data_IF_902392633685
#
_entry.id   IF_902392633685
#
_cell.length_a   1.000
_cell.length_b   1.000
_cell.length_c   1.000
_cell.angle_alpha   90.00
_cell.angle_beta   90.00
_cell.angle_gamma   90.00
#
_symmetry.space_group_name_H-M   'P 1'
#
loop_
_entity.id
_entity.type
_entity.pdbx_description
1 polymer ?
#
# COMPACT_ATOMS: atom_id res chain seq x y z
N UNK A 1 -6.40 -5.19 -4.99
CA UNK A 1 -6.45 -5.46 -5.77
C UNK A 1 -6.13 -4.07 -6.77
N UNK A 2 -4.92 -3.76 -7.05
CA UNK A 2 -4.97 -3.17 -8.49
C UNK A 2 -5.59 -3.01 -9.86
N UNK A 3 -6.78 -2.64 -10.51
CA UNK A 3 -7.64 -2.93 -11.78
C UNK A 3 -6.24 -2.76 -12.78
N UNK A 4 -5.70 -3.73 -12.87
CA UNK A 4 -4.79 -3.42 -14.29
C UNK A 4 -5.56 -2.80 -15.61
N UNK A 5 -6.77 -2.74 -15.09
CA UNK A 5 -7.50 -1.80 -16.33
C UNK A 5 -7.01 0.01 -16.13
N UNK A 6 -6.35 0.45 -15.51
CA UNK A 6 -6.96 1.63 -15.21
C UNK A 6 -5.97 2.36 -16.74
N UNK A 7 -4.48 1.99 -16.52
CA UNK A 7 -3.79 2.34 -17.53
C UNK A 7 -4.46 2.29 -19.10
N UNK A 8 -4.95 0.94 -19.07
CA UNK A 8 -5.95 0.20 -20.34
C UNK A 8 -6.99 0.87 -20.62
N UNK A 9 -7.63 1.75 -19.55
CA UNK A 9 -8.89 2.33 -19.87
C UNK A 9 -8.43 3.84 -20.19
N UNK A 10 -7.52 4.20 -19.43
CA UNK A 10 -7.24 5.63 -20.14
C UNK A 10 -6.78 5.69 -21.69
N UNK A 11 -6.24 5.04 -21.78
CA UNK A 11 -5.53 4.28 -23.17
C UNK A 11 -6.74 4.27 -24.04
N UNK A 12 -7.81 3.27 -23.73
CA UNK A 12 -9.23 3.25 -24.45
C UNK A 12 -10.12 4.59 -24.57
N UNK A 13 -10.15 5.54 -23.78
CA UNK A 13 -10.61 6.53 -23.70
C UNK A 13 -9.98 8.03 -24.77
N UNK A 14 -8.97 7.65 -24.42
CA UNK A 14 -8.28 8.61 -25.49
C UNK A 14 -8.12 7.78 -27.32
N UNK A 15 -8.37 6.56 -27.16
CA UNK A 15 -8.86 5.64 -28.00
C UNK A 15 -10.72 5.96 -28.51
N UNK A 16 -11.57 6.38 -28.15
CA UNK A 16 -12.40 7.13 -28.65
C UNK A 16 -13.47 5.80 -28.63
N UNK A 17 -13.21 4.85 -27.57
CA UNK A 17 -14.26 3.41 -27.43
C UNK A 17 -15.79 3.97 -26.10
N UNK A 18 -16.72 3.84 -26.47
CA UNK A 18 -17.44 4.20 -25.92
C UNK A 18 -17.76 3.65 -24.27
N UNK A 19 -18.15 5.25 -23.30
CA UNK A 19 -18.67 4.95 -22.48
C UNK A 19 -18.51 3.67 -21.71
N UNK A 20 -17.07 3.73 -21.12
CA UNK A 20 -16.68 3.69 -19.60
C UNK A 20 -16.38 4.72 -18.84
N UNK A 21 -17.43 4.53 -17.33
CA UNK A 21 -17.03 5.66 -16.62
C UNK A 21 -15.58 5.69 -15.90
N UNK A 22 -14.83 6.70 -16.65
CA UNK A 22 -13.58 7.93 -16.16
C UNK A 22 -12.69 6.65 -15.32
N UNK A 23 -13.68 6.86 -13.89
CA UNK A 23 -13.72 6.35 -12.53
C UNK A 23 -14.85 5.32 -12.48
N UNK A 24 -14.44 4.12 -12.95
CA UNK A 24 -15.58 2.91 -12.35
C UNK A 24 -15.66 2.91 -10.80
N UNK A 25 -16.62 1.73 -10.60
CA UNK A 25 -16.34 1.68 -8.92
C UNK A 25 -15.39 1.05 -8.42
N UNK A 26 -14.89 0.53 -9.21
CA UNK A 26 -13.39 -0.32 -8.72
C UNK A 26 -12.32 0.37 -8.67
N UNK A 27 -11.89 1.16 -9.40
CA UNK A 27 -11.09 2.83 -9.53
C UNK A 27 -11.36 3.50 -8.23
N UNK A 28 -12.99 3.75 -7.88
CA UNK A 28 -12.91 4.91 -7.05
C UNK A 28 -12.50 4.07 -5.08
N UNK A 29 -13.33 3.05 -5.14
CA UNK A 29 -12.84 2.17 -4.11
C UNK A 29 -11.02 1.73 -3.93
N UNK A 30 -10.50 1.61 -4.90
CA UNK A 30 -9.09 1.94 -5.02
C UNK A 30 -8.42 3.36 -4.56
N UNK A 31 -8.91 4.43 -4.42
CA UNK A 31 -8.58 5.49 -3.89
C UNK A 31 -9.14 5.78 -2.39
N UNK A 32 -11.03 5.43 -2.19
CA UNK A 32 -10.97 5.39 -0.97
C UNK A 32 -10.77 4.85 0.01
N UNK A 33 -10.60 3.87 -0.60
CA UNK A 33 -9.46 2.84 0.73
C UNK A 33 -8.56 3.23 1.65
N UNK A 34 -7.75 3.26 0.72
CA UNK A 34 -6.01 4.05 1.08
C UNK A 34 -6.44 5.62 1.98
N UNK A 35 -7.52 6.32 0.94
CA UNK A 35 -7.77 7.60 1.74
C UNK A 35 -8.14 7.61 3.41
N UNK A 36 -9.31 6.40 3.21
CA UNK A 36 -9.76 6.24 4.87
C UNK A 36 -8.68 5.84 6.14
N UNK A 37 -8.15 4.95 5.31
CA UNK A 37 -7.05 3.85 5.99
C UNK A 37 -6.19 5.27 6.76
N UNK A 38 -5.27 5.68 5.52
CA UNK A 38 -4.63 6.40 5.95
C UNK A 38 -4.68 8.31 6.77
N UNK A 39 -6.30 8.09 6.40
CA UNK A 39 -7.02 9.37 7.82
C UNK A 39 -6.84 8.96 9.13
N UNK A 40 -7.36 7.60 9.28
CA UNK A 40 -7.52 6.45 10.32
C UNK A 40 -5.96 6.87 11.42
N UNK A 41 -5.16 5.77 10.29
CA UNK A 41 -4.04 5.52 10.71
C UNK A 41 -2.78 6.55 10.88
N UNK A 42 -3.06 7.37 10.13
CA UNK A 42 -2.09 9.02 10.05
C UNK A 42 -2.25 10.14 10.68
N UNK A 43 -3.30 10.33 10.29
CA UNK A 43 -4.12 11.48 10.55
C UNK A 43 -4.75 11.79 12.62
N UNK A 44 -5.04 10.21 12.92
CA UNK A 44 -5.45 10.12 14.27
C UNK A 44 -4.56 9.46 14.79
N UNK A 45 -3.73 8.36 14.54
CA UNK A 45 -3.49 7.42 15.25
C UNK A 45 -1.89 8.19 15.38
N UNK A 46 -1.08 8.67 14.74
CA UNK A 46 0.27 8.69 14.90
C UNK A 46 0.30 9.89 15.89
N UNK A 47 -0.36 11.58 15.93
CA UNK A 47 -0.59 12.61 16.21
C UNK A 47 -0.68 12.28 17.16
N UNK A 48 -1.82 11.13 18.30
CA UNK A 48 -1.68 10.69 19.48
C UNK A 48 -0.91 9.97 20.36
N UNK A 49 0.18 9.37 19.50
CA UNK A 49 1.43 8.93 20.13
C UNK A 49 2.33 9.97 20.19
N UNK A 50 2.61 10.71 19.07
CA UNK A 50 2.64 12.37 19.91
C UNK A 50 2.42 12.59 21.02
N UNK A 51 1.11 12.85 21.08
CA UNK A 51 0.40 13.64 22.48
C UNK A 51 0.65 13.10 23.52
N UNK A 52 0.52 11.52 23.13
CA UNK A 52 1.22 10.97 24.22
C UNK A 52 2.90 11.33 25.26
N UNK A 53 3.77 11.70 23.90
CA UNK A 53 4.87 11.84 24.55
C UNK A 53 6.17 10.42 23.58
N UNK A 54 5.21 9.59 23.57
CA UNK A 54 5.77 8.62 22.61
C UNK A 54 7.48 9.03 22.04
N UNK A 55 8.41 8.04 22.20
CA UNK A 55 9.75 8.59 21.26
C UNK A 55 9.26 8.17 19.73
N UNK A 56 10.05 8.87 19.02
CA UNK A 56 9.79 9.06 17.41
C UNK A 56 9.90 7.68 16.71
N UNK A 57 10.65 7.06 17.08
CA UNK A 57 11.29 5.06 17.32
C UNK A 57 9.96 4.42 17.74
N UNK A 58 9.55 4.83 18.37
CA UNK A 58 8.71 4.02 18.69
C UNK A 58 7.18 4.19 18.17
N UNK A 59 7.31 5.12 18.05
CA UNK A 59 5.72 6.01 16.78
C UNK A 59 5.85 5.25 15.41
N UNK A 60 7.08 5.49 14.82
CA UNK A 60 7.46 4.73 13.51
C UNK A 60 7.34 3.15 13.82
N UNK A 61 7.57 2.38 14.40
CA UNK A 61 7.54 1.05 14.97
C UNK A 61 6.22 0.47 15.42
N UNK A 62 5.48 0.86 16.45
CA UNK A 62 4.28 0.71 17.01
C UNK A 62 2.91 0.92 16.18
N UNK A 63 3.02 2.42 15.21
CA UNK A 63 2.00 2.67 14.63
C UNK A 63 1.34 1.45 14.12
N UNK A 64 2.44 1.30 12.45
CA UNK A 64 2.21 0.18 11.97
C UNK A 64 2.13 -1.39 12.04
N UNK A 65 2.06 -1.54 13.50
CA UNK A 65 1.79 -3.19 14.08
C UNK A 65 0.34 -2.61 14.45
N UNK A 66 -0.32 -1.42 14.40
CA UNK A 66 -1.55 -2.08 14.85
C UNK A 66 -2.32 -1.37 13.45
N UNK A 67 -1.90 -1.09 12.55
CA UNK A 67 -2.45 -0.72 10.84
C UNK A 67 -2.24 -2.40 10.51
N UNK A 68 -1.56 -2.93 10.58
CA UNK A 68 -1.17 -4.40 10.16
C UNK A 68 -2.35 -5.60 10.76
N UNK A 69 -2.59 -5.32 12.47
CA UNK A 69 -3.37 -6.11 12.96
C UNK A 69 -4.89 -5.62 12.80
N UNK A 70 -5.31 -4.45 12.31
CA UNK A 70 -6.63 -4.38 11.79
C UNK A 70 -6.87 -4.90 10.21
N UNK A 71 -5.38 -5.62 9.81
CA UNK A 71 -6.10 -6.25 8.36
C UNK A 71 -5.68 -7.62 8.89
N UNK A 72 -5.63 -8.14 10.07
CA UNK A 72 -5.75 -9.65 10.53
C UNK A 72 -7.28 -10.07 9.73
N UNK A 73 -8.29 -9.62 9.63
CA UNK A 73 -9.44 -9.64 9.12
C UNK A 73 -9.56 -10.70 7.68
N UNK A 74 -8.86 -9.92 6.95
CA UNK A 74 -8.49 -11.24 5.61
C UNK A 74 -8.23 -12.58 5.60
N UNK A 75 -7.56 -12.72 6.72
CA UNK A 75 -7.66 -14.03 7.23
C UNK A 75 -8.82 -15.18 7.28
N UNK A 76 -9.90 -14.38 8.12
CA UNK A 76 -11.08 -14.97 8.46
C UNK A 76 -11.60 -14.80 7.04
N UNK A 77 -11.65 -13.95 5.98
CA UNK A 77 -12.58 -13.73 4.65
C UNK A 77 -11.94 -14.64 3.90
N UNK A 78 -10.25 -15.06 3.73
CA UNK A 78 -9.94 -15.66 2.84
C UNK A 78 -10.30 -17.42 3.53
N UNK A 79 -10.57 -17.36 4.68
CA UNK A 79 -10.92 -18.91 4.77
C UNK A 79 -12.59 -19.01 4.58
N UNK A 80 -13.52 -17.98 4.60
CA UNK A 80 -14.88 -18.10 4.11
C UNK A 80 -14.81 -18.58 2.67
N UNK A 81 -13.77 -17.63 2.03
CA UNK A 81 -14.07 -17.87 0.36
C UNK A 81 -13.60 -19.18 0.16
N UNK A 82 -12.34 -19.32 0.32
CA UNK A 82 -11.64 -20.54 -0.01
C UNK A 82 -11.45 -21.73 0.74
N UNK A 83 -12.48 -22.41 0.80
CA UNK A 83 -12.57 -23.61 2.30
C UNK A 83 -11.67 -25.11 1.59
N UNK A 84 -11.77 -25.28 0.73
CA UNK A 84 -10.85 -26.30 0.54
C UNK A 84 -9.25 -25.58 0.39
N UNK A 85 -8.88 -24.81 0.55
CA UNK A 85 -7.54 -24.55 0.82
C UNK A 85 -6.80 -24.83 2.09
N UNK A 86 -5.59 -25.39 2.15
CA UNK A 86 -4.90 -25.90 3.37
C UNK A 86 -4.98 -24.19 4.65
N UNK A 87 -5.05 -24.77 5.66
CA UNK A 87 -4.90 -24.12 7.05
C UNK A 87 -3.79 -23.46 6.63
N UNK A 88 -2.80 -24.02 6.39
CA UNK A 88 -1.49 -23.86 6.57
C UNK A 88 -1.60 -22.66 5.71
N UNK A 89 -1.53 -23.14 4.17
CA UNK A 89 -1.32 -22.31 3.15
C UNK A 89 -2.28 -20.97 3.65
N UNK A 90 -3.64 -20.85 4.02
CA UNK A 90 -4.09 -19.47 4.61
C UNK A 90 -2.70 -18.59 5.57
N UNK A 91 -2.72 -19.50 6.29
CA UNK A 91 -1.83 -19.29 7.29
C UNK A 91 -0.83 -18.44 6.52
N UNK A 92 0.30 -19.03 6.06
CA UNK A 92 1.46 -18.40 5.59
C UNK A 92 1.08 -17.16 4.78
N UNK A 93 0.01 -17.07 3.72
CA UNK A 93 -0.48 -16.17 3.29
C UNK A 93 -0.85 -14.79 4.00
N UNK A 94 -1.49 -15.09 5.35
CA UNK A 94 -1.84 -14.09 6.14
C UNK A 94 -0.60 -13.60 7.19
N UNK A 95 0.45 -14.30 7.06
CA UNK A 95 1.85 -14.06 7.82
C UNK A 95 2.34 -13.00 6.96
N UNK A 96 2.31 -13.56 5.75
CA UNK A 96 3.27 -12.63 4.69
C UNK A 96 2.06 -11.22 4.29
N UNK A 97 1.14 -11.20 4.36
CA UNK A 97 0.57 -9.83 4.23
C UNK A 97 0.39 -9.10 5.19
N UNK A 98 0.34 -9.84 6.45
CA UNK A 98 0.81 -8.81 7.83
C UNK A 98 1.96 -7.61 7.85
N UNK A 99 2.98 -9.21 7.57
CA UNK A 99 4.70 -8.52 7.49
C UNK A 99 4.97 -7.52 6.66
N UNK A 100 4.33 -7.33 5.79
CA UNK A 100 4.28 -6.18 4.54
C UNK A 100 3.25 -5.28 4.82
N UNK A 101 2.17 -5.83 5.22
CA UNK A 101 1.35 -4.12 5.74
C UNK A 101 1.71 -3.79 6.63
N UNK A 102 2.32 -4.36 7.56
CA UNK A 102 3.19 -3.88 8.86
C UNK A 102 4.31 -2.52 8.20
N UNK A 103 5.00 -3.16 7.65
CA UNK A 103 6.50 -3.05 6.90
C UNK A 103 6.05 -1.23 5.78
N UNK A 104 5.02 -1.96 5.02
CA UNK A 104 4.68 -0.73 4.84
C UNK A 104 4.10 0.22 5.41
N UNK A 105 3.20 -0.11 6.46
CA UNK A 105 2.73 0.90 7.34
C UNK A 105 3.91 2.15 8.12
N UNK A 106 5.27 1.36 8.93
CA UNK A 106 6.20 2.15 8.86
C UNK A 106 6.54 2.87 8.40
N UNK A 107 7.01 2.58 6.64
CA UNK A 107 6.95 3.69 5.73
C UNK A 107 6.06 4.75 5.41
N UNK A 108 4.96 4.18 5.69
CA UNK A 108 4.17 5.47 5.39
C UNK A 108 3.95 6.59 6.33
N UNK A 109 4.23 5.77 7.75
CA UNK A 109 4.32 6.42 9.04
C UNK A 109 5.79 7.61 8.95
N UNK A 110 6.53 6.95 8.33
CA UNK A 110 7.62 7.81 8.77
C UNK A 110 7.82 9.10 6.96
N UNK A 111 7.12 8.64 5.80
CA UNK A 111 6.75 9.66 4.80
C UNK A 111 5.82 10.87 5.72
N UNK A 112 4.64 10.50 6.44
CA UNK A 112 3.85 11.36 7.09
C UNK A 112 4.48 12.30 8.10
N UNK A 113 5.43 11.44 8.67
CA UNK A 113 5.74 12.42 9.92
C UNK A 113 7.17 13.54 9.25
N UNK A 114 7.66 12.94 8.00
CA UNK A 114 8.65 13.79 7.37
C UNK A 114 8.33 15.04 6.52
N UNK A 115 7.20 14.87 5.50
CA UNK A 115 6.19 15.62 4.90
C UNK A 115 4.81 16.44 5.27
N UNK A 116 4.53 15.80 6.41
CA UNK A 116 3.24 16.46 6.76
C UNK A 116 2.20 16.64 6.08
N UNK A 117 1.97 15.05 5.31
CA UNK A 117 1.15 15.39 4.02
C UNK A 117 0.44 14.52 3.95
N UNK A 118 -1.08 14.39 4.08
CA UNK A 118 -1.65 12.74 3.80
C UNK A 118 -1.91 12.48 2.68
N UNK A 119 -2.29 13.75 1.57
CA UNK A 119 -2.38 13.46 0.52
C UNK A 119 -1.07 12.36 -0.07
N UNK A 120 0.00 12.95 0.19
CA UNK A 120 1.35 12.28 -0.27
C UNK A 120 1.26 11.09 -0.15
N UNK A 121 0.86 10.21 1.57
CA UNK A 121 0.70 8.77 1.81
C UNK A 121 -0.15 8.28 1.05
N UNK A 122 -1.26 9.03 1.08
CA UNK A 122 -2.78 8.45 0.05
C UNK A 122 -2.02 8.08 -1.18
N UNK A 123 -1.11 8.91 -1.69
CA UNK A 123 -0.67 8.15 -3.48
C UNK A 123 -0.13 7.53 -3.25
N UNK A 124 0.35 7.70 -2.38
CA UNK A 124 1.61 6.43 -1.99
C UNK A 124 1.35 4.94 -1.96
N UNK A 125 0.11 4.95 -0.77
CA UNK A 125 -0.49 3.88 -0.92
C UNK A 125 -1.19 3.60 -1.98
N UNK A 126 -2.13 4.25 -2.71
CA UNK A 126 -3.01 4.41 -3.56
C UNK A 126 -1.91 3.41 -4.73
N UNK A 127 -0.80 4.12 -5.13
CA UNK A 127 0.37 3.67 -5.88
C UNK A 127 0.52 1.83 -5.65
N UNK A 128 0.91 1.82 -4.41
CA UNK A 128 1.41 0.19 -3.64
C UNK A 128 -0.03 -0.25 -3.94
N UNK A 129 -1.24 -0.40 -3.51
CA UNK A 129 -2.56 -1.04 -3.84
C UNK A 129 -2.40 -1.04 -5.37
N UNK A 130 -2.25 0.03 -6.49
CA UNK A 130 -2.20 -0.38 -7.54
C UNK A 130 -0.94 -1.24 -8.43
N UNK A 131 0.18 -1.51 -7.91
CA UNK A 131 0.94 -1.88 -8.15
C UNK A 131 0.70 -3.74 -7.42
N UNK A 132 0.59 -3.91 -6.24
CA UNK A 132 0.92 -5.11 -5.78
C UNK A 132 1.96 -5.52 -5.12
N UNK A 133 1.73 -6.49 -4.57
CA UNK A 133 3.07 -7.54 -4.31
C UNK A 133 4.12 -7.72 -5.02
N UNK A 134 5.10 -7.29 -5.00
CA UNK A 134 6.61 -7.44 -5.81
C UNK A 134 6.58 -8.91 -6.60
N UNK A 135 6.70 -8.73 -7.54
CA UNK A 135 6.95 -10.48 -7.93
C UNK A 135 8.36 -10.84 -7.80
N UNK A 136 8.98 -11.40 -6.14
CA UNK A 136 10.57 -11.63 -6.27
C UNK A 136 10.90 -13.53 -6.86
N UNK A 137 9.99 -13.41 -7.87
CA UNK A 137 10.27 -14.77 -8.64
C UNK A 137 9.60 -14.76 -10.12
N UNK A 138 10.17 -15.22 -11.22
CA UNK A 138 8.88 -15.23 -12.33
C UNK A 138 9.07 -14.01 -13.11
N UNK A 139 8.67 -14.38 -14.26
CA UNK A 139 8.78 -14.04 -15.54
C UNK A 139 7.18 -12.58 -15.60
N UNK A 140 7.67 -12.08 -15.56
CA UNK A 140 6.66 -10.50 -15.67
C UNK A 140 5.77 -10.49 -17.37
N UNK A 141 4.61 -11.25 -16.89
CA UNK A 141 3.68 -11.12 -18.36
C UNK A 141 3.54 -12.75 -18.54
N UNK A 142 3.16 -13.15 -17.56
CA UNK A 142 2.96 -14.81 -17.53
C UNK A 142 1.98 -14.78 -16.31
N UNK A 143 0.30 -14.64 -16.60
CA UNK A 143 -0.33 -15.09 -15.66
C UNK A 143 -0.74 -16.42 -14.68
N UNK A 144 0.77 -16.45 -14.03
CA UNK A 144 0.85 -17.61 -13.36
C UNK A 144 -0.58 -17.50 -12.02
N UNK A 145 -1.40 -17.93 -11.96
CA UNK A 145 -2.42 -17.93 -10.59
C UNK A 145 -1.86 -16.55 -9.97
N UNK A 146 -2.59 -15.47 -9.42
CA UNK A 146 -2.24 -14.55 -8.67
C UNK A 146 -2.93 -14.87 -7.48
N UNK A 147 -2.10 -14.83 -6.22
CA UNK A 147 -2.59 -15.30 -5.25
C UNK A 147 -2.43 -13.83 -4.56
N UNK A 148 -3.60 -13.08 -4.78
CA UNK A 148 -3.41 -11.84 -4.66
C UNK A 148 -4.59 -11.34 -3.42
N UNK A 149 -4.34 -10.19 -2.88
CA UNK A 149 -5.59 -10.06 -1.79
C UNK A 149 -7.07 -10.00 -2.35
N UNK A 150 -7.78 -10.86 -1.84
CA UNK A 150 -9.35 -11.25 -1.35
C UNK A 150 -10.04 -9.22 -2.14
N UNK A 151 -10.79 -9.08 -3.09
CA UNK A 151 -11.93 -8.81 -3.19
C UNK A 151 -13.25 -9.52 -3.17
N UNK A 152 -13.70 -9.47 -2.24
CA UNK A 152 -14.92 -10.05 -2.17
C UNK A 152 -15.74 -10.67 -3.49
N UNK A 153 -15.92 -12.27 -2.93
CA UNK A 153 -16.84 -12.85 -3.13
C UNK A 153 -17.32 -13.02 -4.68
N UNK A 154 -16.68 -13.06 -5.55
CA UNK A 154 -17.35 -14.52 -6.83
C UNK A 154 -16.46 -15.09 -7.47
N UNK A 155 -16.95 -16.12 -7.28
CA UNK A 155 -16.04 -17.24 -7.91
C UNK A 155 -16.61 -17.57 -9.20
N UNK A 156 -14.89 -16.79 -10.03
CA UNK A 156 -14.68 -16.93 -11.32
C UNK A 156 -14.15 -18.73 -11.75
N UNK A 157 -15.40 -19.07 -12.07
CA UNK A 157 -15.04 -20.36 -12.51
C UNK A 157 -14.47 -20.25 -13.95
N UNK A 158 -13.24 -20.30 -14.28
CA UNK A 158 -12.34 -20.42 -15.76
C UNK A 158 -12.93 -21.07 -16.49
N UNK A 159 -14.34 -20.80 -17.39
CA UNK A 159 -14.39 -21.13 -18.97
C UNK A 159 -13.55 -20.85 -19.61
N UNK A 160 -12.83 -21.73 -19.98
CA UNK A 160 -12.16 -21.78 -21.49
C UNK A 160 -12.43 -20.79 -22.00
N UNK A 161 -12.02 -19.46 -22.29
CA UNK A 161 -11.80 -18.70 -23.20
C UNK A 161 -10.76 -18.48 -23.99
N UNK A 162 -10.40 -19.44 -24.84
CA UNK A 162 -9.48 -19.27 -26.24
C UNK A 162 -8.48 -17.89 -26.21
N UNK A 163 -7.54 -18.01 -25.49
CA UNK A 163 -6.37 -16.91 -25.90
C UNK A 163 -6.48 -16.55 -27.37
N UNK A 164 -7.23 -15.39 -27.62
CA UNK A 164 -6.89 -14.69 -29.06
C UNK A 164 -5.53 -13.88 -28.71
N UNK A 165 -5.26 -13.95 -27.44
CA UNK A 165 -4.49 -12.82 -27.28
C UNK A 165 -2.98 -12.90 -26.94
N UNK A 166 -2.02 -14.03 -27.86
CA UNK A 166 -1.56 -14.71 -27.82
C UNK A 166 -0.29 -14.07 -28.07
N UNK A 167 -0.51 -12.10 -28.82
CA UNK A 167 0.91 -11.19 -29.28
C UNK A 167 1.30 -10.57 -28.21
N UNK A 168 0.62 -10.30 -26.95
CA UNK A 168 1.52 -9.29 -25.79
C UNK A 168 2.04 -9.59 -24.97
N UNK A 169 2.86 -10.53 -24.91
CA UNK A 169 3.86 -11.04 -24.55
C UNK A 169 5.13 -10.16 -24.22
N UNK A 170 4.73 -9.35 -23.25
CA UNK A 170 5.79 -8.33 -23.12
C UNK A 170 7.28 -8.96 -22.85
N UNK A 171 8.26 -8.71 -23.96
CA UNK A 171 9.65 -9.23 -24.02
C UNK A 171 10.60 -9.56 -22.72
N UNK A 172 11.40 -10.04 -22.57
CA UNK A 172 12.34 -10.67 -21.60
C UNK A 172 13.13 -9.17 -20.56
N UNK A 173 12.93 -7.99 -21.67
CA UNK A 173 13.58 -6.85 -21.29
C UNK A 173 12.71 -6.25 -20.06
N UNK A 174 11.21 -6.40 -20.01
CA UNK A 174 10.49 -6.11 -19.33
C UNK A 174 10.45 -6.44 -17.71
N UNK A 175 10.93 -7.87 -17.87
CA UNK A 175 11.27 -8.63 -16.35
C UNK A 175 12.42 -7.83 -15.89
N UNK A 176 13.54 -7.97 -17.00
CA UNK A 176 14.99 -7.44 -16.60
C UNK A 176 14.98 -5.68 -15.92
N UNK A 177 14.31 -4.97 -16.60
CA UNK A 177 14.12 -3.59 -16.44
C UNK A 177 13.31 -3.55 -14.64
N UNK A 178 11.84 -4.44 -14.49
CA UNK A 178 11.35 -4.82 -13.06
C UNK A 178 12.78 -4.49 -12.19
N UNK A 179 13.19 -5.76 -12.44
CA UNK A 179 14.10 -6.23 -11.42
C UNK A 179 15.28 -5.59 -10.99
N UNK A 180 15.70 -4.69 -12.45
CA UNK A 180 16.71 -3.27 -12.18
C UNK A 180 16.21 -2.22 -10.98
N UNK A 181 14.70 -2.23 -11.91
CA UNK A 181 14.38 -1.22 -10.55
C UNK A 181 13.69 -1.01 -8.71
N UNK A 182 13.17 -2.66 -9.09
CA UNK A 182 13.33 -3.39 -7.63
C UNK A 182 14.42 -2.82 -7.09
N UNK A 183 15.92 -3.79 -7.42
CA UNK A 183 17.07 -3.12 -6.72
C UNK A 183 17.84 -1.92 -6.75
N UNK A 184 17.71 -0.75 -7.74
CA UNK A 184 17.87 0.74 -7.70
C UNK A 184 17.38 1.00 -6.12
N UNK A 185 15.81 0.79 -6.28
CA UNK A 185 14.53 1.01 -5.63
C UNK A 185 15.16 1.17 -3.79
N UNK A 186 15.53 0.23 -3.95
CA UNK A 186 16.07 -0.77 -2.27
C UNK A 186 16.89 -0.40 -2.24
N UNK A 187 17.97 -0.33 -2.81
CA UNK A 187 19.51 0.94 -2.67
C UNK A 187 19.25 1.89 -2.74
N UNK A 188 18.68 2.57 -3.20
CA UNK A 188 18.29 4.28 -3.06
C UNK A 188 17.53 4.53 -2.11
N UNK A 189 16.29 3.88 -1.19
CA UNK A 189 15.95 3.67 -0.31
C UNK A 189 16.91 3.68 0.82
N UNK A 190 17.79 2.73 0.62
CA UNK A 190 18.92 2.23 1.69
C UNK A 190 19.89 3.82 2.32
N UNK A 191 20.62 4.22 0.82
CA UNK A 191 21.41 4.94 0.69
C UNK A 191 20.84 6.63 1.56
N UNK A 192 19.85 6.73 0.77
CA UNK A 192 18.86 7.34 1.57
C UNK A 192 17.84 8.22 2.71
N UNK A 193 17.64 6.76 3.36
CA UNK A 193 17.16 6.40 4.38
C UNK A 193 17.62 7.61 5.71
N UNK A 194 19.15 7.29 5.61
CA UNK A 194 19.75 7.59 6.59
C UNK A 194 20.36 9.02 6.57
N UNK A 195 20.74 9.70 5.51
CA UNK A 195 21.21 10.85 5.53
C UNK A 195 19.96 11.82 5.86
N UNK A 196 19.00 11.37 5.59
CA UNK A 196 17.22 11.84 5.89
C UNK A 196 16.78 11.82 6.76
N UNK A 197 17.54 11.05 7.95
CA UNK A 197 16.71 10.63 9.21
C UNK A 197 17.76 11.37 10.28
N UNK A 198 18.96 12.04 9.74
CA UNK A 198 19.94 12.04 11.12
C UNK A 198 19.26 13.73 11.46
N UNK A 199 19.01 14.98 10.85
CA UNK A 199 18.72 16.41 11.42
C UNK A 199 17.30 16.37 11.32
N UNK A 200 16.27 15.72 11.21
CA UNK A 200 14.76 16.27 11.38
C UNK A 200 13.96 14.93 11.31
N UNK A 201 13.26 14.90 12.64
CA UNK A 201 12.42 14.43 13.36
C UNK A 201 11.48 15.68 12.21
N UNK A 202 10.53 15.31 11.62
CA UNK A 202 9.85 15.73 10.37
C UNK A 202 9.10 17.12 10.81
N UNK A 203 8.69 18.15 9.88
CA UNK A 203 7.91 18.66 9.91
C UNK A 203 6.50 18.63 10.80
N UNK A 204 6.17 17.63 10.56
CA UNK A 204 4.96 16.99 11.95
C UNK A 204 5.77 17.04 13.88
N UNK A 205 6.66 16.47 13.86
CA UNK A 205 7.44 16.36 14.81
C UNK A 205 8.06 18.19 15.57
N UNK A 206 8.39 18.95 14.63
CA UNK A 206 8.34 20.51 15.04
C UNK A 206 7.08 21.29 15.55
N UNK A 207 5.85 20.95 14.20
CA UNK A 207 4.76 21.52 14.42
C UNK A 207 4.46 21.08 16.09
N UNK A 208 4.32 20.07 16.36
CA UNK A 208 4.03 19.56 17.37
C UNK A 208 4.75 19.85 18.58
N UNK A 209 5.92 19.88 18.63
CA UNK A 209 6.91 20.54 19.79
C UNK A 209 6.21 21.85 20.21
N UNK A 210 5.91 23.13 18.68
CA UNK A 210 5.32 24.29 19.06
C UNK A 210 4.00 24.32 19.37
N UNK A 211 3.57 23.78 19.08
CA UNK A 211 1.90 23.26 19.66
C UNK A 211 1.64 22.83 21.15
N UNK A 212 2.66 22.32 21.42
CA UNK A 212 2.69 21.75 22.72
C UNK A 212 3.15 23.16 23.51
N UNK A 213 4.30 24.12 23.35
CA UNK A 213 4.69 25.18 23.76
C UNK A 213 3.73 26.38 24.12
N UNK A 214 2.96 26.49 23.09
CA UNK A 214 1.86 27.27 22.83
C UNK A 214 0.60 26.50 23.85
N UNK A 215 0.37 25.44 23.91
CA UNK A 215 -0.73 24.95 25.31
C UNK A 215 -0.59 25.61 26.23
N UNK A 216 1.05 25.15 26.83
CA UNK A 216 1.90 24.93 28.24
C UNK A 216 1.65 26.94 28.57
N UNK A 217 2.23 27.22 27.85
CA UNK A 217 2.39 29.00 28.11
C UNK A 217 0.97 29.65 28.33
N UNK A 218 -0.11 29.43 27.52
CA UNK A 218 -1.37 29.43 27.72
C UNK A 218 -1.73 29.21 28.84
N UNK A 219 -1.59 27.42 29.33
CA UNK A 219 -2.16 27.04 30.99
C UNK A 219 -1.20 27.99 32.26
N UNK A 220 -0.43 28.47 31.85
CA UNK A 220 0.11 29.11 33.09
C UNK A 220 -0.13 30.58 32.84
N UNK A 221 -0.84 31.65 32.29
CA UNK A 221 -0.97 32.81 31.69
C UNK A 221 -2.48 32.54 32.66
#
# INVERSE_FOLDING_TARGET
MAPTGLLNRIRSYYAGEPDQPVLSTGSAIALLGPITEELLFRSISVPLFLLSQTSNTTTIFLTPIIFGLAHIHHFYEFRLTHPHTPVLAAFLRSVLQLTYTTLFGGYATFLFLRTGSVLAVVLVHSFCNCMGFPRLWGRVGVEEGVLGPDAAGTPKWSDKAEDKNANRRPGVGWTVGYYILLVVGAVAWWKWLWPLTEKYYGFMVQLYKRYRMFIENAAEA
#
